data_IF_884006896174
#
_entry.id   IF_884006896174
#
_cell.length_a   1.000
_cell.length_b   1.000
_cell.length_c   1.000
_cell.angle_alpha   90.00
_cell.angle_beta   90.00
_cell.angle_gamma   90.00
#
_symmetry.space_group_name_H-M   'P 1'
#
loop_
_entity.id
_entity.type
_entity.pdbx_description
1 polymer ?
#
# COMPACT_ATOMS: atom_id res chain seq x y z
N UNK A 1 2.27 -17.67 -13.06
CA UNK A 1 1.94 -16.43 -13.22
C UNK A 1 2.87 -15.64 -11.86
N UNK A 2 3.80 -14.71 -12.33
CA UNK A 2 4.30 -13.46 -11.34
C UNK A 2 3.06 -13.79 -10.28
N UNK A 3 3.28 -13.38 -8.92
CA UNK A 3 2.56 -12.73 -7.55
C UNK A 3 1.64 -11.53 -7.59
N UNK A 4 2.48 -10.72 -8.27
CA UNK A 4 2.03 -9.29 -8.71
C UNK A 4 0.42 -9.59 -9.63
N UNK A 5 0.41 -10.55 -10.64
CA UNK A 5 -0.18 -10.51 -11.37
C UNK A 5 -1.41 -11.95 -10.90
N UNK A 6 -1.38 -12.29 -9.87
CA UNK A 6 -2.47 -12.82 -9.12
C UNK A 6 -2.93 -11.79 -7.97
N UNK A 7 -2.51 -10.82 -7.50
CA UNK A 7 -2.83 -9.36 -6.58
C UNK A 7 -3.65 -9.07 -7.60
N UNK A 8 -3.23 -8.48 -8.86
CA UNK A 8 -3.88 -7.57 -9.52
C UNK A 8 -5.12 -8.23 -10.79
N UNK A 9 -5.22 -9.51 -10.64
CA UNK A 9 -6.50 -9.93 -11.37
C UNK A 9 -8.13 -10.21 -10.84
N UNK A 10 -9.03 -9.00 -10.66
CA UNK A 10 -9.91 -9.28 -10.27
C UNK A 10 -11.18 -10.17 -10.66
N UNK A 11 -10.53 -11.39 -11.52
CA UNK A 11 -11.33 -12.46 -11.71
C UNK A 11 -11.06 -13.65 -10.38
N UNK A 12 -9.99 -13.53 -9.79
CA UNK A 12 -9.42 -14.33 -8.91
C UNK A 12 -10.64 -14.22 -7.51
N UNK A 13 -10.66 -14.79 -6.70
CA UNK A 13 -11.04 -15.23 -5.32
C UNK A 13 -10.20 -13.78 -4.26
N UNK A 14 -10.70 -13.68 -3.41
CA UNK A 14 -10.20 -12.64 -2.57
C UNK A 14 -9.49 -12.77 -1.47
N UNK A 15 -9.37 -14.23 -1.21
CA UNK A 15 -8.64 -14.83 -0.10
C UNK A 15 -7.21 -15.34 -0.83
N UNK A 16 -7.25 -16.09 -2.56
CA UNK A 16 -5.92 -16.08 -2.96
C UNK A 16 -5.09 -14.66 -3.51
N UNK A 17 -6.05 -13.62 -3.91
CA UNK A 17 -5.35 -12.18 -3.82
C UNK A 17 -4.70 -11.46 -2.56
N UNK A 18 -5.78 -12.12 -1.20
CA UNK A 18 -4.86 -11.90 0.15
C UNK A 18 -3.33 -12.43 0.07
N UNK A 19 -3.67 -13.75 -0.19
CA UNK A 19 -2.58 -14.44 0.01
C UNK A 19 -0.86 -14.08 -0.93
N UNK A 20 -1.50 -13.27 -2.35
CA UNK A 20 -0.65 -12.88 -2.79
C UNK A 20 0.14 -11.30 -2.45
N UNK A 21 -0.69 -10.76 -1.72
CA UNK A 21 -0.44 -9.29 -1.21
C UNK A 21 0.20 -9.30 -0.28
N UNK A 22 -0.05 -10.85 1.01
CA UNK A 22 0.86 -10.79 2.14
C UNK A 22 2.58 -11.65 1.61
N UNK A 23 2.22 -12.39 0.46
CA UNK A 23 3.59 -13.28 -0.29
C UNK A 23 4.39 -11.92 -0.51
N UNK A 24 3.86 -10.66 -0.86
CA UNK A 24 4.65 -9.37 -1.89
C UNK A 24 5.15 -8.50 -0.50
N UNK A 25 4.82 -8.67 0.42
CA UNK A 25 4.95 -7.81 1.76
C UNK A 25 6.18 -8.61 2.52
N UNK A 26 6.07 -9.75 2.17
CA UNK A 26 7.07 -10.72 3.17
C UNK A 26 8.42 -10.69 2.23
N UNK A 27 8.38 -10.72 0.51
CA UNK A 27 9.38 -10.49 -0.62
C UNK A 27 10.05 -8.88 -0.31
N UNK A 28 9.05 -8.26 -0.05
CA UNK A 28 9.91 -7.00 0.34
C UNK A 28 9.97 -6.28 -1.36
N UNK A 29 10.83 -4.78 -1.17
CA UNK A 29 11.64 -4.69 -2.34
C UNK A 29 10.76 -3.81 -3.28
N UNK A 30 11.09 -2.73 -4.26
CA UNK A 30 10.28 -2.18 -4.95
C UNK A 30 10.35 -2.42 -6.34
N UNK A 31 9.77 -3.93 -6.51
CA UNK A 31 9.09 -4.68 -7.48
C UNK A 31 7.65 -5.34 -6.63
N UNK A 32 8.06 -5.31 -5.31
CA UNK A 32 7.04 -5.78 -4.58
C UNK A 32 5.26 -4.70 -4.31
N UNK A 33 6.73 -3.39 -3.78
CA UNK A 33 5.87 -2.44 -3.39
C UNK A 33 4.82 -2.04 -5.30
N UNK A 34 5.77 -1.78 -6.05
CA UNK A 34 5.25 -1.72 -7.60
C UNK A 34 3.93 -2.64 -7.96
N UNK A 35 4.01 -3.83 -7.59
CA UNK A 35 2.91 -4.41 -8.11
C UNK A 35 1.58 -3.92 -6.99
N UNK A 36 2.26 -3.94 -5.64
CA UNK A 36 1.08 -3.45 -4.68
C UNK A 36 0.32 -2.25 -5.14
N UNK A 37 0.85 -1.21 -5.56
CA UNK A 37 0.70 0.26 -5.96
C UNK A 37 -0.76 0.12 -7.12
N UNK A 38 -0.27 -1.07 -8.24
CA UNK A 38 -1.03 -1.65 -9.22
C UNK A 38 -2.62 -1.65 -8.94
N UNK A 39 -2.42 -2.21 -7.71
CA UNK A 39 -3.76 -2.69 -6.98
C UNK A 39 -4.68 -1.38 -6.12
N UNK A 40 -4.27 -0.33 -6.65
CA UNK A 40 -5.01 0.70 -5.41
C UNK A 40 -6.36 1.36 -6.22
N UNK A 41 -6.54 0.63 -7.44
CA UNK A 41 -7.47 0.67 -8.27
C UNK A 41 -8.62 -0.04 -8.20
N UNK A 42 -8.45 -1.22 -7.15
CA UNK A 42 -9.25 -1.94 -7.26
C UNK A 42 -10.67 -1.87 -6.72
N UNK A 43 -12.17 -2.28 -6.94
CA UNK A 43 -13.07 -1.86 -6.35
C UNK A 43 -13.53 -2.19 -4.49
N UNK A 44 -12.53 -3.37 -4.28
CA UNK A 44 -12.92 -3.49 -3.04
C UNK A 44 -11.69 -2.14 -1.83
N UNK A 45 -12.86 -1.60 -1.16
CA UNK A 45 -12.12 -1.14 -0.03
C UNK A 45 -11.26 -1.79 0.89
N UNK A 46 -11.43 -3.33 1.38
CA UNK A 46 -11.11 -3.90 2.04
C UNK A 46 -10.13 -4.02 1.72
N UNK A 47 -9.83 -4.71 0.58
CA UNK A 47 -8.12 -4.92 -0.30
C UNK A 47 -7.60 -3.74 -0.30
N UNK A 48 -7.55 -2.80 -0.94
CA UNK A 48 -7.22 -1.06 -0.68
C UNK A 48 -6.53 -0.86 0.18
N UNK A 49 -7.65 -1.01 1.51
CA UNK A 49 -6.52 -0.99 3.03
C UNK A 49 -5.94 -1.48 3.24
N UNK A 50 -6.12 -2.94 3.14
CA UNK A 50 -4.65 -3.87 3.29
C UNK A 50 -3.53 -3.37 2.70
N UNK A 51 -3.37 -3.23 1.28
CA UNK A 51 -2.89 -2.52 0.80
C UNK A 51 -1.47 -1.64 1.31
N UNK A 52 -2.55 -0.43 1.35
CA UNK A 52 -1.67 0.33 2.62
C UNK A 52 -1.59 -0.34 3.86
N UNK A 53 -1.60 -0.75 4.90
CA UNK A 53 -1.49 -1.73 5.66
C UNK A 53 0.40 -2.56 5.36
N UNK A 54 0.01 -3.44 4.29
CA UNK A 54 1.16 -4.00 4.20
C UNK A 54 2.23 -3.01 3.21
N UNK A 55 1.94 -1.72 2.45
CA UNK A 55 3.16 -1.21 2.53
C UNK A 55 3.77 -0.64 3.96
N UNK A 56 3.08 -0.11 4.73
CA UNK A 56 3.19 0.15 5.85
C UNK A 56 4.27 -0.61 6.28
N UNK A 57 3.51 -2.00 7.10
CA UNK A 57 4.24 -3.35 7.57
C UNK A 57 5.89 -3.50 6.87
N UNK A 58 6.32 -2.97 5.45
CA UNK A 58 7.22 -3.23 5.18
C UNK A 58 8.73 -2.10 5.42
N UNK A 59 8.07 -1.41 6.22
CA UNK A 59 8.90 -0.05 6.91
C UNK A 59 9.61 0.54 5.61
N UNK A 60 9.66 0.14 4.12
CA UNK A 60 10.50 0.82 3.08
C UNK A 60 9.89 2.12 2.49
N UNK A 61 10.64 2.99 2.82
CA UNK A 61 10.72 4.90 2.11
C UNK A 61 10.34 4.81 0.95
N UNK A 62 10.66 3.72 0.10
CA UNK A 62 9.81 3.53 -1.44
C UNK A 62 8.47 3.98 -1.35
N UNK A 63 7.89 3.61 -0.50
CA UNK A 63 6.43 3.20 -0.60
C UNK A 63 5.64 4.65 0.04
N UNK A 64 6.37 5.88 0.31
CA UNK A 64 5.80 7.26 0.59
C UNK A 64 4.93 7.59 -0.07
N UNK A 65 5.63 8.10 -1.24
CA UNK A 65 5.35 8.56 -2.30
C UNK A 65 3.56 8.06 -2.62
N UNK A 66 3.44 6.59 -2.89
CA UNK A 66 2.31 6.15 -2.96
C UNK A 66 1.23 6.23 -2.14
N UNK A 67 1.49 6.16 -0.85
CA UNK A 67 0.91 6.45 0.43
C UNK A 67 0.12 7.73 0.63
N UNK A 68 1.31 8.54 0.65
CA UNK A 68 0.67 10.22 0.13
C UNK A 68 -0.42 10.46 -1.02
N UNK A 69 -0.36 10.04 -1.91
CA UNK A 69 -0.65 9.88 -2.84
C UNK A 69 -2.16 9.35 -3.11
N UNK A 70 -2.36 8.11 -1.67
CA UNK A 70 -3.88 7.62 -1.65
C UNK A 70 -4.45 8.39 -0.58
N UNK A 71 -3.53 9.14 0.00
CA UNK A 71 -4.36 9.82 1.36
C UNK A 71 -4.86 11.34 0.80
N UNK A 72 -4.05 11.73 -0.02
CA UNK A 72 -4.63 12.95 -0.61
C UNK A 72 -5.63 12.88 -1.79
N UNK A 73 -6.00 11.32 -2.31
CA UNK A 73 -7.07 10.91 -2.93
C UNK A 73 -8.49 10.98 -2.50
N UNK A 74 -9.37 12.35 -2.94
CA UNK A 74 -10.55 12.12 -2.18
C UNK A 74 -11.32 11.24 -3.21
N UNK A 75 -11.40 10.53 -4.13
CA UNK A 75 -12.10 9.47 -4.39
C UNK A 75 -11.79 8.00 -4.06
N UNK A 76 -10.72 7.72 -2.66
CA UNK A 76 -10.61 6.98 -1.90
C UNK A 76 -11.08 6.98 -1.00
N UNK A 77 -12.02 5.36 -0.28
CA UNK A 77 -12.66 5.90 0.77
C UNK A 77 -11.90 6.05 2.43
N UNK A 78 -12.48 6.74 2.71
CA UNK A 78 -12.21 7.22 4.43
C UNK A 78 -10.75 6.00 5.14
N UNK A 79 -11.62 5.14 5.10
CA UNK A 79 -11.08 3.55 5.36
C UNK A 79 -9.47 3.64 4.73
N UNK A 80 -9.21 3.60 3.65
CA UNK A 80 -8.54 3.36 3.04
C UNK A 80 -7.08 4.74 3.38
N UNK A 81 -8.00 5.81 2.85
CA UNK A 81 -6.82 7.16 3.30
C UNK A 81 -6.72 7.70 4.91
N UNK A 82 -7.36 6.11 5.98
CA UNK A 82 -6.85 6.39 7.07
C UNK A 82 -5.64 5.20 7.53
N UNK A 83 -5.60 4.26 6.49
CA UNK A 83 -4.76 3.04 6.78
C UNK A 83 -3.56 3.43 6.15
N UNK A 84 -3.77 4.58 5.05
CA UNK A 84 -2.63 5.39 4.12
C UNK A 84 -1.48 6.17 5.14
N UNK A 85 -2.35 7.01 6.18
CA UNK A 85 -1.52 8.12 6.99
C UNK A 85 -0.98 7.26 7.75
N UNK A 86 -1.81 5.56 8.87
CA UNK A 86 -1.03 5.51 10.15
C UNK A 86 0.57 4.58 9.16
N UNK A 87 0.14 3.95 7.86
CA UNK A 87 1.26 3.53 7.04
C UNK A 87 2.36 4.50 7.01
N UNK A 88 2.05 5.88 6.88
CA UNK A 88 3.15 7.15 6.91
C UNK A 88 4.02 7.45 7.78
N UNK A 89 2.59 7.07 8.53
CA UNK A 89 3.15 6.94 10.30
C UNK A 89 3.90 5.97 10.38
N UNK A 90 4.14 4.56 10.58
CA UNK A 90 4.75 3.54 10.85
C UNK A 90 5.96 3.80 9.88
N UNK A 91 6.20 3.80 8.64
CA UNK A 91 7.39 4.30 7.72
C UNK A 91 8.40 5.34 8.49
N UNK A 92 7.87 6.70 8.71
CA UNK A 92 8.30 7.64 9.01
C UNK A 92 8.78 7.62 10.65
N UNK A 93 8.12 6.75 11.41
CA UNK A 93 8.65 6.42 13.18
C UNK A 93 10.15 6.00 13.00
N UNK A 94 10.68 5.14 12.12
CA UNK A 94 11.55 4.87 11.58
C UNK A 94 12.78 5.90 11.15
N UNK A 95 12.47 6.73 10.42
CA UNK A 95 13.05 7.69 9.69
C UNK A 95 12.68 9.05 10.49
N UNK A 96 13.62 9.07 11.78
CA UNK A 96 13.67 10.14 12.07
C UNK A 96 14.19 11.83 11.73
N UNK A 97 13.23 12.89 11.32
CA UNK A 97 13.47 13.87 11.27
C UNK A 97 12.91 14.44 9.63
N UNK A 98 12.37 13.36 8.70
CA UNK A 98 12.12 13.89 7.06
C UNK A 98 10.56 14.08 7.05
N UNK A 99 9.70 13.26 7.84
CA UNK A 99 7.89 13.21 7.63
C UNK A 99 7.50 14.68 6.92
N UNK A 100 8.18 15.34 7.70
CA UNK A 100 7.89 17.10 8.20
C UNK A 100 7.92 17.34 6.62
N UNK A 101 8.64 17.41 5.59
CA UNK A 101 8.70 17.93 4.31
C UNK A 101 7.71 17.52 3.26
N UNK A 102 7.12 16.33 3.36
CA UNK A 102 6.45 15.21 2.72
C UNK A 102 5.25 16.06 3.05
N UNK A 103 4.77 16.08 3.97
CA UNK A 103 3.27 16.85 4.77
C UNK A 103 2.94 18.16 4.57
N UNK A 104 3.85 18.99 4.69
CA UNK A 104 3.96 20.28 4.40
C UNK A 104 4.09 21.31 2.85
N UNK A 105 4.05 20.19 1.76
CA UNK A 105 3.62 20.80 1.00
C UNK A 105 2.40 20.72 0.05
#
# INVERSE_FOLDING_TARGET
>A
KAIGGVLNDQTRPLKERFRALFTLKNIGGKPSIDCINECFSDPSALLKHELAYCLGQMQDAHALPILVSVLDNKSQEDIVRHEAAEAIGAIGSLEDGRIKELLLK
#
